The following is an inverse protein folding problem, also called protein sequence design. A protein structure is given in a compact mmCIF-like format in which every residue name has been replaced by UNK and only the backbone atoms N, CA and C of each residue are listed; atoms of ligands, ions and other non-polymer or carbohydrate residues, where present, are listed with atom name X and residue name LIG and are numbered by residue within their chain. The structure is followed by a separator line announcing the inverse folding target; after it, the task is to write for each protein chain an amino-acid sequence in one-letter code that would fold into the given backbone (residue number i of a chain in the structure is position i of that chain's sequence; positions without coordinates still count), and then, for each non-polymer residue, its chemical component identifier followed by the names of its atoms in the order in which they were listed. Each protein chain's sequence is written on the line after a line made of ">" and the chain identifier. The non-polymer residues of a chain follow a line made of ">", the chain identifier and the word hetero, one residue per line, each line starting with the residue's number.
data_IF_718199874323
#
_entry.id   IF_718199874323
#
_cell.length_a   1.000
_cell.length_b   1.000
_cell.length_c   1.000
_cell.angle_alpha   90.00
_cell.angle_beta   90.00
_cell.angle_gamma   90.00
#
_symmetry.space_group_name_H-M   'P 1'
#
loop_
_entity.id
_entity.type
_entity.pdbx_description
1 polymer ?
#
# COMPACT_ATOMS: atom_id res chain seq x y z
N UNK A 1 1.15 -15.18 -23.21
CA UNK A 1 -0.48 -15.36 -22.82
C UNK A 1 -1.14 -14.32 -23.27
N UNK A 2 -2.14 -13.94 -24.16
CA UNK A 2 -2.93 -13.09 -24.60
C UNK A 2 -3.42 -12.24 -23.54
N UNK A 3 -3.80 -10.58 -23.45
CA UNK A 3 -4.82 -10.59 -22.39
C UNK A 3 -5.98 -11.35 -22.72
N UNK A 4 -6.76 -11.89 -22.05
CA UNK A 4 -8.07 -12.61 -21.87
C UNK A 4 -9.02 -11.32 -20.95
N UNK A 5 -9.94 -10.38 -21.85
CA UNK A 5 -11.04 -9.59 -21.57
C UNK A 5 -10.52 -8.29 -20.93
N UNK A 6 -10.55 -7.28 -21.29
CA UNK A 6 -10.68 -5.78 -21.25
C UNK A 6 -12.47 -5.96 -20.41
N UNK A 7 -12.68 -5.69 -19.34
CA UNK A 7 -14.09 -5.89 -19.16
C UNK A 7 -14.45 -4.29 -18.64
N UNK A 8 -14.97 -3.22 -19.96
CA UNK A 8 -15.47 -2.07 -18.68
C UNK A 8 -16.50 -2.12 -18.06
N UNK A 9 -16.66 -1.67 -16.75
CA UNK A 9 -17.68 -1.38 -15.86
C UNK A 9 -17.94 -0.40 -15.54
N UNK A 10 -19.09 0.03 -15.68
CA UNK A 10 -19.61 1.57 -15.33
C UNK A 10 -20.27 0.78 -13.70
N UNK A 11 -18.88 1.49 -12.78
CA UNK A 11 -19.39 1.31 -11.38
C UNK A 11 -20.39 2.65 -11.17
N UNK A 12 -21.98 2.20 -10.91
CA UNK A 12 -22.47 3.46 -10.19
C UNK A 12 -22.67 3.16 -8.69
N UNK A 13 -22.21 4.45 -7.98
CA UNK A 13 -22.94 4.39 -6.90
C UNK A 13 -23.95 5.41 -6.55
N UNK A 14 -24.66 4.54 -5.90
CA UNK A 14 -26.36 4.86 -6.22
C UNK A 14 -27.05 6.50 -5.96
N UNK A 15 -27.44 7.81 -7.01
CA UNK A 15 -28.35 8.45 -7.34
C UNK A 15 -27.44 8.78 -9.10
N UNK A 16 -28.67 8.89 -9.47
CA UNK A 16 -28.07 9.54 -11.07
C UNK A 16 -27.13 10.95 -11.50
N UNK A 17 -26.97 11.29 -10.37
CA UNK A 17 -26.36 12.95 -10.59
C UNK A 17 -24.56 13.24 -10.00
N UNK A 18 -24.37 11.81 -10.09
CA UNK A 18 -22.63 11.60 -9.32
C UNK A 18 -21.58 11.73 -10.28
N UNK A 19 -21.08 11.88 -10.54
CA UNK A 19 -19.51 12.20 -11.51
C UNK A 19 -19.33 10.65 -12.26
N UNK A 20 -19.89 10.31 -13.46
CA UNK A 20 -19.49 8.93 -13.85
C UNK A 20 -17.91 8.39 -13.63
N UNK A 21 -17.92 7.55 -13.21
CA UNK A 21 -16.20 6.58 -13.07
C UNK A 21 -16.60 5.66 -14.11
N UNK A 22 -15.52 5.89 -14.74
CA UNK A 22 -15.09 5.11 -15.76
C UNK A 22 -14.05 3.91 -14.97
N UNK A 23 -14.07 2.26 -15.25
CA UNK A 23 -13.76 1.35 -14.22
C UNK A 23 -13.47 0.64 -15.64
N UNK A 24 -11.95 -0.24 -15.92
CA UNK A 24 -11.30 -1.24 -16.64
C UNK A 24 -11.15 -2.31 -15.61
N UNK A 25 -11.00 -3.68 -15.94
CA UNK A 25 -10.85 -4.53 -15.08
C UNK A 25 -9.93 -5.61 -16.47
N UNK A 26 -9.38 -5.80 -15.82
CA UNK A 26 -8.11 -6.52 -16.73
C UNK A 26 -8.09 -7.46 -16.01
N UNK A 27 -8.04 -8.95 -16.64
CA UNK A 27 -8.07 -10.45 -16.15
C UNK A 27 -6.24 -10.12 -16.52
N UNK A 28 -5.52 -10.78 -15.93
CA UNK A 28 -3.63 -10.88 -16.34
C UNK A 28 -3.01 -10.98 -15.10
N UNK A 29 -2.04 -11.56 -15.15
CA UNK A 29 -1.32 -11.63 -14.03
C UNK A 29 -0.84 -10.09 -14.14
N UNK A 30 -0.84 -9.96 -12.73
CA UNK A 30 -0.27 -8.03 -12.45
C UNK A 30 1.10 -7.53 -13.19
N UNK A 31 2.19 -7.90 -13.06
CA UNK A 31 3.21 -7.86 -14.02
C UNK A 31 2.97 -7.85 -15.63
N UNK A 32 2.59 -8.41 -16.35
CA UNK A 32 2.10 -8.48 -17.29
C UNK A 32 1.28 -7.65 -17.70
N UNK A 33 0.28 -7.68 -17.09
CA UNK A 33 -0.43 -6.42 -17.13
C UNK A 33 -0.09 -4.63 -17.09
N UNK A 34 1.11 -4.83 -15.74
CA UNK A 34 1.58 -3.79 -15.97
C UNK A 34 2.68 -2.98 -16.98
N UNK A 35 3.36 -3.93 -17.47
CA UNK A 35 4.29 -3.82 -18.63
C UNK A 35 3.19 -3.35 -20.01
N UNK A 36 2.23 -3.14 -20.08
CA UNK A 36 1.16 -2.93 -21.07
C UNK A 36 0.95 -1.44 -21.00
N UNK A 37 0.97 -0.71 -19.91
CA UNK A 37 0.58 0.42 -19.28
C UNK A 37 1.95 1.22 -19.37
N UNK A 38 1.39 2.72 -19.88
CA UNK A 38 2.50 3.51 -20.80
C UNK A 38 3.02 4.37 -19.30
N UNK A 39 4.59 4.86 -19.53
CA UNK A 39 5.12 5.21 -17.97
C UNK A 39 4.55 6.65 -17.68
N UNK A 40 4.61 6.38 -16.27
CA UNK A 40 3.96 7.49 -15.78
C UNK A 40 2.35 8.15 -16.25
N UNK A 41 1.76 7.36 -15.89
CA UNK A 41 0.28 7.27 -16.90
C UNK A 41 -0.70 6.70 -15.52
N UNK A 42 -0.35 6.94 -14.17
CA UNK A 42 -1.17 6.35 -12.95
C UNK A 42 -0.75 7.40 -11.83
N UNK A 43 -1.77 7.38 -11.39
CA UNK A 43 -1.78 8.71 -10.52
C UNK A 43 -1.86 8.27 -8.91
N UNK A 44 -2.14 7.18 -8.56
CA UNK A 44 -2.75 6.86 -7.41
C UNK A 44 -1.82 4.80 -7.57
N UNK A 45 -1.64 4.40 -6.82
CA UNK A 45 -1.67 2.56 -6.77
C UNK A 45 -1.80 2.15 -5.41
N UNK A 46 -2.88 1.36 -5.28
CA UNK A 46 -3.42 0.97 -3.81
C UNK A 46 -3.50 -0.58 -3.72
N UNK A 47 -2.45 -1.69 -3.39
CA UNK A 47 -2.45 -3.24 -3.80
C UNK A 47 -2.66 -3.50 -2.39
N UNK A 48 -2.77 -4.44 -2.30
CA UNK A 48 -2.89 -5.60 -1.10
C UNK A 48 -2.49 -6.83 -1.44
N UNK A 49 -1.16 -7.23 -2.22
CA UNK A 49 -0.36 -8.41 -2.91
C UNK A 49 -0.39 -9.74 -1.95
N UNK A 50 -0.53 -10.98 -2.67
CA UNK A 50 -0.83 -12.28 -1.71
C UNK A 50 0.22 -12.16 -0.40
N UNK A 51 -0.17 -12.13 0.74
CA UNK A 51 0.69 -12.00 1.99
C UNK A 51 1.81 -13.23 2.15
N UNK A 52 3.03 -13.24 2.47
CA UNK A 52 4.08 -14.53 2.37
C UNK A 52 2.97 -15.34 3.33
N UNK A 53 3.51 -16.96 2.60
CA UNK A 53 2.94 -18.51 2.81
C UNK A 53 1.35 -18.20 3.11
N UNK A 54 0.65 -17.32 2.95
CA UNK A 54 -0.93 -17.34 3.24
C UNK A 54 -1.61 -17.75 1.71
N UNK A 55 -2.66 -18.52 1.91
CA UNK A 55 -3.65 -19.30 0.90
C UNK A 55 -2.66 -19.93 -0.15
N UNK A 56 -1.73 -20.62 0.02
CA UNK A 56 -1.27 -21.28 -0.83
C UNK A 56 -1.94 -22.42 -1.70
N UNK A 57 -2.96 -22.62 -1.52
CA UNK A 57 -4.37 -22.99 -2.33
C UNK A 57 -4.69 -22.14 -3.82
N UNK A 58 -4.85 -21.16 -3.37
CA UNK A 58 -5.16 -20.05 -4.14
C UNK A 58 -4.42 -19.62 -4.96
N UNK A 59 -3.62 -19.10 -4.51
CA UNK A 59 -2.10 -18.17 -5.13
C UNK A 59 -1.00 -18.60 -5.35
N UNK A 60 -0.96 -19.73 -5.02
CA UNK A 60 0.50 -20.66 -4.95
C UNK A 60 1.56 -20.21 -3.72
N UNK A 61 1.18 -19.33 -3.32
CA UNK A 61 2.04 -18.90 -1.68
C UNK A 61 3.38 -18.38 -1.85
N UNK A 62 3.57 -17.58 -1.79
CA UNK A 62 5.15 -16.88 -2.10
C UNK A 62 5.13 -17.15 -0.32
N UNK A 63 6.77 -17.90 -0.45
CA UNK A 63 7.60 -18.37 0.71
C UNK A 63 8.10 -16.77 1.28
N UNK A 64 8.05 -16.55 2.72
CA UNK A 64 8.67 -14.96 3.11
C UNK A 64 9.96 -14.68 2.59
N UNK A 65 11.37 -15.77 2.70
CA UNK A 65 12.25 -15.83 2.35
C UNK A 65 12.54 -15.28 0.73
N UNK A 66 11.57 -15.65 -0.43
CA UNK A 66 11.44 -15.66 -1.24
C UNK A 66 10.89 -14.03 -2.31
N UNK A 67 10.16 -13.68 -0.80
CA UNK A 67 9.19 -12.23 -1.32
C UNK A 67 9.43 -11.19 -1.59
N UNK A 68 10.73 -10.84 -0.98
CA UNK A 68 11.29 -9.86 -1.65
C UNK A 68 11.79 -9.93 -3.12
N UNK A 69 12.52 -11.31 -2.84
CA UNK A 69 12.80 -10.73 -4.53
C UNK A 69 11.91 -11.26 -5.86
N UNK A 70 10.77 -11.92 -5.06
CA UNK A 70 9.47 -12.05 -6.10
C UNK A 70 8.53 -10.47 -6.73
N UNK A 71 8.47 -9.74 -4.99
CA UNK A 71 7.90 -8.16 -5.58
C UNK A 71 8.71 -7.27 -6.13
N UNK A 72 10.55 -7.43 -6.24
CA UNK A 72 11.41 -6.47 -6.71
C UNK A 72 10.31 -6.02 -8.23
N UNK A 73 10.61 -7.00 -8.59
CA UNK A 73 10.27 -6.80 -10.48
C UNK A 73 8.63 -5.93 -10.65
N UNK A 74 8.13 -6.23 -9.41
CA UNK A 74 6.74 -5.54 -9.85
C UNK A 74 6.69 -4.18 -9.32
N UNK A 75 7.12 -3.69 -8.38
CA UNK A 75 8.12 -2.94 -7.50
C UNK A 75 8.75 -1.75 -9.13
N UNK A 76 9.36 -2.80 -9.71
CA UNK A 76 9.92 -1.68 -10.93
C UNK A 76 9.19 -1.30 -11.89
N UNK A 77 8.24 -1.66 -12.27
CA UNK A 77 7.23 -1.74 -13.12
C UNK A 77 6.20 -0.96 -12.88
N UNK A 78 5.28 -1.24 -11.35
CA UNK A 78 4.76 0.23 -10.74
C UNK A 78 5.62 1.19 -10.18
N UNK A 79 6.93 1.28 -10.31
CA UNK A 79 7.74 2.88 -10.23
C UNK A 79 7.26 3.08 -11.62
N UNK A 80 7.97 2.19 -12.94
CA UNK A 80 7.38 2.95 -14.19
C UNK A 80 6.50 3.70 -14.28
N UNK A 81 4.92 3.08 -14.10
CA UNK A 81 3.85 3.58 -14.67
C UNK A 81 3.00 4.70 -13.36
N UNK A 82 3.71 4.44 -12.37
CA UNK A 82 3.34 5.97 -11.39
C UNK A 82 3.96 7.11 -11.84
N UNK A 83 2.91 8.15 -12.25
CA UNK A 83 3.34 10.12 -12.25
C UNK A 83 4.18 10.09 -11.46
N UNK A 84 5.25 11.24 -11.65
CA UNK A 84 6.10 11.47 -11.02
C UNK A 84 5.63 12.31 -9.71
N UNK A 85 4.48 12.31 -9.99
CA UNK A 85 3.78 13.52 -8.46
C UNK A 85 3.04 12.29 -7.95
N UNK A 86 2.84 11.03 -8.50
CA UNK A 86 1.99 10.07 -8.01
C UNK A 86 2.20 9.42 -6.87
N UNK A 87 1.26 9.06 -6.36
CA UNK A 87 1.74 7.90 -4.78
C UNK A 87 1.30 6.22 -4.54
N UNK A 88 2.00 5.63 -4.21
CA UNK A 88 2.01 4.18 -3.96
C UNK A 88 1.78 3.56 -2.69
N UNK A 89 0.53 3.24 -2.48
CA UNK A 89 0.12 2.72 -0.80
C UNK A 89 0.13 1.09 -1.13
N UNK A 90 0.73 0.40 -0.37
CA UNK A 90 0.94 -1.08 -0.09
C UNK A 90 0.85 -1.22 1.09
N UNK A 91 -0.31 -1.91 1.26
CA UNK A 91 -0.71 -2.95 2.22
C UNK A 91 -0.35 -4.41 2.62
N UNK A 92 0.39 -4.26 3.81
CA UNK A 92 1.19 -5.70 3.65
C UNK A 92 1.37 -5.68 5.42
N UNK A 93 1.71 -6.91 5.96
CA UNK A 93 1.98 -7.56 6.97
C UNK A 93 3.00 -8.43 7.19
N UNK A 94 3.59 -8.94 8.00
CA UNK A 94 4.52 -9.77 8.44
C UNK A 94 4.22 -10.92 8.86
N UNK A 95 4.75 -12.01 8.66
CA UNK A 95 4.21 -13.12 9.12
C UNK A 95 4.84 -13.67 10.27
N UNK A 96 4.36 -14.49 11.03
CA UNK A 96 4.97 -15.10 12.10
C UNK A 96 5.30 -16.58 11.63
N UNK A 97 6.49 -16.44 12.31
CA UNK A 97 7.65 -18.22 11.89
C UNK A 97 7.96 -18.56 13.00
N UNK A 98 7.53 -19.91 13.68
CA UNK A 98 8.12 -20.65 14.71
C UNK A 98 7.53 -19.54 16.12
N UNK A 99 6.96 -18.89 16.03
CA UNK A 99 6.84 -17.60 17.24
C UNK A 99 7.61 -16.03 17.08
N UNK A 100 8.53 -16.38 15.79
CA UNK A 100 9.24 -15.37 15.54
C UNK A 100 8.82 -14.22 14.26
N UNK A 101 8.54 -13.14 14.56
CA UNK A 101 8.06 -11.90 13.07
C UNK A 101 8.96 -12.48 12.09
N UNK A 102 8.85 -12.62 11.15
CA UNK A 102 10.13 -12.74 9.67
C UNK A 102 10.09 -11.11 9.19
N UNK A 103 11.31 -10.83 9.22
CA UNK A 103 11.68 -9.36 8.52
C UNK A 103 11.44 -8.71 7.03
N UNK A 104 10.62 -9.78 6.19
CA UNK A 104 11.16 -9.69 5.15
C UNK A 104 9.96 -8.47 4.20
N UNK A 105 9.04 -7.71 5.23
CA UNK A 105 8.40 -6.53 5.06
C UNK A 105 9.79 -5.36 5.33
N UNK A 106 10.71 -5.58 6.28
CA UNK A 106 11.39 -4.60 6.44
C UNK A 106 12.94 -4.46 5.27
N UNK A 107 13.20 -5.85 5.00
CA UNK A 107 13.66 -6.04 3.58
C UNK A 107 13.56 -5.46 2.60
N UNK A 108 12.07 -6.11 1.74
CA UNK A 108 11.46 -5.49 1.08
C UNK A 108 11.73 -3.66 0.74
N UNK A 109 10.85 -2.80 2.10
CA UNK A 109 11.45 -1.32 2.43
C UNK A 109 12.85 -0.84 1.89
N UNK A 110 13.67 -1.58 2.25
CA UNK A 110 15.19 -1.52 1.84
C UNK A 110 15.56 -1.71 0.85
N UNK A 111 14.84 -2.99 0.18
CA UNK A 111 15.24 -2.87 -1.26
C UNK A 111 14.45 -2.55 -2.68
N UNK A 112 13.67 -1.86 -2.38
CA UNK A 112 12.61 -0.59 -2.95
C UNK A 112 13.36 0.62 -2.76
N UNK A 113 13.66 1.12 -1.28
CA UNK A 113 14.42 2.08 -1.37
C UNK A 113 15.77 1.87 -2.18
N UNK A 114 16.60 1.06 -2.42
CA UNK A 114 17.63 0.72 -3.31
C UNK A 114 16.99 1.10 -4.93
N UNK A 115 15.89 0.53 -5.27
CA UNK A 115 15.09 0.98 -6.50
C UNK A 115 15.02 2.69 -6.86
N UNK A 116 15.36 3.24 -6.13
CA UNK A 116 15.33 4.40 -5.88
C UNK A 116 13.60 5.28 -5.57
N UNK A 117 12.85 3.87 -5.09
CA UNK A 117 11.62 4.44 -4.33
C UNK A 117 12.28 5.33 -2.62
N UNK A 118 11.35 6.39 -2.61
CA UNK A 118 10.98 7.12 -1.84
C UNK A 118 9.83 6.57 -0.65
N UNK A 119 10.22 6.04 0.41
CA UNK A 119 9.63 5.59 1.50
C UNK A 119 8.70 6.58 2.75
N UNK A 120 7.95 7.25 1.86
CA UNK A 120 7.85 8.84 2.86
C UNK A 120 6.41 8.58 3.69
N UNK A 121 5.69 8.06 4.08
CA UNK A 121 4.87 7.72 5.06
C UNK A 121 4.40 6.28 5.63
N UNK A 122 3.95 6.05 6.24
CA UNK A 122 3.21 4.97 7.32
C UNK A 122 2.05 5.21 7.84
N UNK A 123 1.24 4.11 7.64
CA UNK A 123 -0.05 4.27 8.73
C UNK A 123 -0.68 3.04 8.79
N UNK A 124 -1.23 3.01 10.03
CA UNK A 124 -1.50 1.87 10.79
C UNK A 124 -3.22 1.78 10.45
N UNK A 125 -3.51 0.38 9.99
CA UNK A 125 -4.72 0.13 9.39
C UNK A 125 -5.16 -0.67 10.78
N UNK A 126 -5.73 0.13 12.06
CA UNK A 126 -6.51 -0.50 13.28
C UNK A 126 -7.73 -1.54 12.67
N UNK A 127 -7.71 -3.04 13.34
CA UNK A 127 -8.77 -3.79 12.77
C UNK A 127 -9.13 -3.98 14.00
N UNK A 128 -10.78 -3.47 14.17
CA UNK A 128 -11.89 -3.72 14.98
C UNK A 128 -12.06 -5.28 15.34
N UNK A 129 -12.10 -6.10 14.41
CA UNK A 129 -12.14 -7.37 14.07
C UNK A 129 -10.60 -7.78 14.15
N UNK A 130 -9.91 -8.74 14.62
CA UNK A 130 -8.83 -9.40 14.11
C UNK A 130 -8.95 -10.59 14.69
N UNK A 131 -8.55 -11.71 13.49
CA UNK A 131 -9.11 -13.12 13.41
C UNK A 131 -8.82 -13.69 14.89
N UNK A 132 -9.92 -14.39 14.87
CA UNK A 132 -9.90 -15.69 16.44
C UNK A 132 -8.73 -16.57 16.31
N UNK A 133 -8.04 -16.52 17.34
CA UNK A 133 -7.00 -17.34 17.67
C UNK A 133 -6.40 -17.37 18.82
N UNK A 134 -5.55 -18.33 19.53
CA UNK A 134 -5.08 -18.50 20.84
C UNK A 134 -3.62 -18.92 20.99
N UNK A 135 -2.81 -17.98 21.16
CA UNK A 135 -1.37 -18.60 21.10
C UNK A 135 -0.61 -18.54 22.64
N UNK A 136 0.05 -19.06 22.85
CA UNK A 136 0.54 -18.93 24.11
C UNK A 136 1.44 -18.01 24.62
N UNK A 137 1.97 -17.46 23.68
CA UNK A 137 3.42 -16.52 23.59
C UNK A 137 3.52 -15.19 22.96
N UNK A 138 1.71 -14.82 22.32
CA UNK A 138 1.99 -13.67 21.86
C UNK A 138 0.74 -13.26 21.50
N UNK A 139 0.30 -11.88 21.71
CA UNK A 139 -0.91 -10.84 21.54
C UNK A 139 -1.76 -10.97 19.57
N UNK A 140 -2.62 -11.40 19.54
CA UNK A 140 -3.47 -11.10 18.53
C UNK A 140 -2.51 -9.92 17.85
N UNK A 141 -2.71 -10.13 16.38
CA UNK A 141 -2.51 -9.09 15.77
C UNK A 141 -3.46 -8.28 14.73
N UNK A 142 -3.64 -7.20 15.53
CA UNK A 142 -5.15 -6.21 15.27
C UNK A 142 -4.81 -5.06 14.07
N UNK A 143 -3.52 -5.47 13.55
CA UNK A 143 -3.04 -4.07 12.52
C UNK A 143 -2.19 -4.35 11.51
N UNK A 144 -2.51 -3.97 10.30
CA UNK A 144 -1.40 -4.36 9.14
C UNK A 144 -1.02 -2.72 8.66
N UNK A 145 0.25 -2.77 8.04
CA UNK A 145 0.92 -1.75 7.86
C UNK A 145 0.60 -0.74 6.13
N UNK A 146 -0.10 0.14 6.12
CA UNK A 146 0.10 0.82 5.06
C UNK A 146 1.09 1.83 4.57
N UNK A 147 2.47 1.06 3.62
CA UNK A 147 3.16 1.72 3.44
C UNK A 147 3.17 2.39 2.30
N UNK A 148 3.72 3.82 2.20
CA UNK A 148 3.52 4.55 1.25
C UNK A 148 4.69 5.23 0.44
N UNK A 149 4.67 5.01 -0.80
CA UNK A 149 5.87 4.83 -1.66
C UNK A 149 5.95 6.23 -2.57
N UNK A 150 6.76 7.06 -2.69
CA UNK A 150 6.84 8.23 -4.13
C UNK A 150 7.69 7.86 -4.68
N UNK A 151 7.72 8.63 -6.40
CA UNK A 151 8.96 8.67 -6.81
C UNK A 151 9.80 10.06 -6.04
N UNK A 152 9.31 11.21 -6.50
CA UNK A 152 9.90 12.48 -6.06
C UNK A 152 9.54 12.99 -4.52
N UNK A 153 10.14 13.93 -4.15
CA UNK A 153 9.77 14.60 -3.13
C UNK A 153 8.56 15.73 -2.83
N UNK A 154 8.59 15.90 -4.01
CA UNK A 154 7.37 16.92 -4.38
C UNK A 154 6.44 16.18 -5.48
N UNK A 155 5.46 15.36 -4.57
CA UNK A 155 4.01 14.41 -4.86
C UNK A 155 3.08 15.18 -3.80
N UNK A 156 1.76 15.02 -5.00
CA UNK A 156 0.70 15.51 -4.65
C UNK A 156 -0.05 14.96 -3.06
N UNK A 157 -0.22 15.87 -2.88
CA UNK A 157 -0.79 15.45 -1.13
C UNK A 157 -1.76 16.39 -0.64
N UNK A 158 -2.92 16.25 -0.34
CA UNK A 158 -4.12 16.98 0.16
C UNK A 158 -4.44 16.92 1.15
N UNK A 159 -3.61 17.06 2.53
CA UNK A 159 -4.07 17.22 3.78
C UNK A 159 -5.34 18.06 4.46
N UNK A 160 -5.60 18.62 3.80
CA UNK A 160 -7.23 19.32 4.12
C UNK A 160 -8.35 18.91 4.20
N UNK A 161 -7.94 17.77 3.21
CA UNK A 161 -9.10 16.80 3.30
C UNK A 161 -9.58 15.99 4.28
N UNK A 162 -8.37 15.91 5.12
CA UNK A 162 -8.41 14.80 6.27
C UNK A 162 -8.08 15.55 7.58
N UNK A 163 -8.16 17.14 7.46
CA UNK A 163 -7.47 17.77 9.51
C UNK A 163 -8.75 17.87 10.38
N UNK A 164 -8.67 17.70 10.71
CA UNK A 164 -9.85 17.36 12.07
C UNK A 164 -9.64 19.19 13.13
N UNK A 165 -10.71 19.74 14.06
CA UNK A 165 -10.04 20.65 14.79
C UNK A 165 -9.31 20.69 15.63
N UNK A 166 -8.40 21.42 15.46
CA UNK A 166 -7.44 21.71 16.47
C UNK A 166 -8.03 20.89 18.10
N UNK A 167 -7.12 20.18 18.56
CA UNK A 167 -7.70 19.92 20.07
C UNK A 167 -6.62 21.40 20.91
N UNK A 168 -7.26 20.75 22.48
CA UNK A 168 -7.01 22.19 23.44
C UNK A 168 -5.34 22.26 23.88
N UNK A 169 -4.89 20.89 23.99
CA UNK A 169 -3.47 21.01 23.83
C UNK A 169 -2.76 21.26 22.66
N UNK A 170 -3.01 21.32 21.70
CA UNK A 170 -2.11 21.92 20.78
C UNK A 170 -2.54 23.29 20.18
N UNK A 171 -3.60 23.91 20.81
CA UNK A 171 -3.97 25.34 21.04
C UNK A 171 -3.59 26.21 21.95
N UNK A 172 -2.97 25.09 23.19
CA UNK A 172 -1.89 25.78 24.42
C UNK A 172 -0.49 25.86 23.74
N UNK A 173 -0.47 25.10 23.12
CA UNK A 173 0.95 24.64 22.56
C UNK A 173 1.20 25.67 21.73
N UNK A 174 0.55 26.17 20.68
CA UNK A 174 1.05 26.92 19.57
C UNK A 174 0.91 28.92 20.97
N UNK A 175 -0.25 28.80 22.08
CA UNK A 175 0.43 29.81 22.39
C UNK A 175 1.95 30.17 23.19
N UNK A 176 2.43 29.01 23.39
CA UNK A 176 3.60 28.73 24.36
C UNK A 176 4.56 28.33 23.52
N UNK A 177 4.69 28.44 22.57
CA UNK A 177 5.97 28.03 21.66
C UNK A 177 7.34 28.08 22.45
N UNK A 178 8.09 26.73 22.77
CA UNK A 178 9.52 27.09 23.19
C UNK A 178 10.20 27.40 21.63
N UNK A 179 11.62 27.73 22.14
CA UNK A 179 12.78 28.15 20.94
C UNK A 179 13.03 27.15 20.23
N UNK A 180 12.56 25.92 20.63
CA UNK A 180 12.57 24.03 19.66
C UNK A 180 12.10 23.99 18.73
N UNK A 181 10.02 24.97 19.26
CA UNK A 181 9.40 25.09 18.36
C UNK A 181 9.21 26.08 17.28
N UNK A 182 10.03 27.11 17.01
CA UNK A 182 10.20 28.24 16.05
C UNK A 182 11.55 27.34 14.62
#
# INVERSE_FOLDING_TARGET
>A
MSIQTVQKVNLFTGKDDGPKIKADVILSDCLEALKKLPSNSIDLIVTSPPYADQRKSTYGGIKADEYVAWFLPIASELKRVLHPKGTFVLNIKEKVMEGERHTYVMELIIEMRKQGWLWTEEFIWHKKNCFPGKWPNRFRDSWERLLQFNKERDFNMYQDAVMVPMGDWAKSRLKNLSETDK
#
